data_IF_072404704361
#
_entry.id   IF_072404704361
#
_cell.length_a   1.000
_cell.length_b   1.000
_cell.length_c   1.000
_cell.angle_alpha   90.00
_cell.angle_beta   90.00
_cell.angle_gamma   90.00
#
_symmetry.space_group_name_H-M   'P 1'
#
loop_
_entity.id
_entity.type
_entity.pdbx_description
1 polymer ?
#
# COMPACT_ATOMS: atom_id res chain seq x y z
N UNK A 1 -38.94 -24.99 -13.47
CA UNK A 1 -38.75 -23.68 -14.29
C UNK A 1 -37.32 -23.47 -14.99
N UNK A 2 -36.56 -23.88 -16.12
CA UNK A 2 -35.64 -24.08 -16.96
C UNK A 2 -34.61 -22.97 -16.63
N UNK A 3 -33.56 -23.16 -15.78
CA UNK A 3 -32.63 -22.42 -15.97
C UNK A 3 -32.07 -21.97 -17.37
N UNK A 4 -32.27 -20.88 -18.00
CA UNK A 4 -31.22 -21.19 -19.31
C UNK A 4 -30.04 -20.40 -18.95
N UNK A 5 -29.33 -21.07 -18.68
CA UNK A 5 -27.55 -21.15 -18.98
C UNK A 5 -27.05 -20.75 -20.59
N UNK A 6 -27.29 -19.06 -20.50
CA UNK A 6 -26.36 -18.46 -21.30
C UNK A 6 -25.33 -19.10 -21.48
N UNK A 7 -24.35 -19.66 -22.31
CA UNK A 7 -23.72 -19.79 -22.48
C UNK A 7 -22.63 -18.29 -23.72
N UNK A 8 -21.98 -17.58 -22.96
CA UNK A 8 -21.18 -16.74 -23.79
C UNK A 8 -19.90 -16.97 -23.84
N UNK A 9 -19.19 -17.14 -25.34
CA UNK A 9 -17.85 -17.25 -25.72
C UNK A 9 -17.49 -15.75 -26.56
N UNK A 10 -16.72 -15.30 -25.78
CA UNK A 10 -15.74 -14.31 -26.54
C UNK A 10 -14.65 -14.17 -26.27
N UNK A 11 -13.75 -13.95 -27.33
CA UNK A 11 -12.11 -13.79 -26.97
C UNK A 11 -12.01 -12.56 -27.40
N UNK A 12 -10.82 -11.94 -26.73
CA UNK A 12 -9.84 -10.53 -26.84
C UNK A 12 -8.68 -10.53 -27.08
N UNK A 13 -7.71 -10.36 -27.74
CA UNK A 13 -6.75 -9.97 -27.92
C UNK A 13 -5.71 -8.59 -27.33
N UNK A 14 -4.80 -8.41 -26.42
CA UNK A 14 -4.52 -7.43 -25.73
C UNK A 14 -2.59 -7.25 -26.14
N UNK A 15 -1.72 -6.58 -26.93
CA UNK A 15 -0.43 -6.48 -26.75
C UNK A 15 -0.21 -5.56 -26.45
N UNK A 16 0.84 -4.86 -25.75
CA UNK A 16 1.43 -3.95 -25.37
C UNK A 16 3.20 -3.55 -25.17
N UNK A 17 3.92 -2.84 -25.52
CA UNK A 17 5.15 -2.35 -25.06
C UNK A 17 5.07 -1.58 -23.67
N UNK A 18 6.05 -2.13 -22.94
CA UNK A 18 5.85 -1.35 -21.85
C UNK A 18 7.31 -0.58 -21.26
N UNK A 19 8.29 -0.08 -21.94
CA UNK A 19 9.43 0.54 -21.80
C UNK A 19 9.94 0.74 -20.43
N UNK A 20 11.17 0.40 -19.98
CA UNK A 20 11.55 0.88 -19.04
C UNK A 20 12.63 1.78 -18.95
N UNK A 21 13.21 2.98 -18.43
CA UNK A 21 14.48 3.47 -18.71
C UNK A 21 14.95 4.05 -17.33
N UNK A 22 16.45 3.78 -16.98
CA UNK A 22 16.78 4.19 -15.83
C UNK A 22 18.28 4.57 -16.04
N UNK A 23 18.04 6.46 -15.68
CA UNK A 23 19.35 6.62 -15.22
C UNK A 23 20.20 6.70 -13.97
N UNK A 24 21.12 6.22 -13.73
CA UNK A 24 21.57 5.99 -11.97
C UNK A 24 23.21 7.06 -12.08
N UNK A 25 23.46 7.64 -11.11
CA UNK A 25 24.79 8.48 -10.86
C UNK A 25 25.25 7.93 -9.87
N UNK A 26 26.38 7.24 -9.59
CA UNK A 26 27.48 7.18 -8.17
C UNK A 26 28.01 8.44 -8.01
N UNK A 27 27.78 9.13 -6.85
CA UNK A 27 28.31 10.41 -6.55
C UNK A 27 29.25 10.28 -5.60
N UNK A 28 29.31 9.11 -4.78
CA UNK A 28 30.64 8.64 -3.78
C UNK A 28 30.00 6.77 -3.46
N UNK A 29 31.00 6.35 -2.48
CA UNK A 29 30.58 4.96 -2.12
C UNK A 29 29.37 5.03 -1.74
N UNK A 30 28.97 6.17 -0.94
CA UNK A 30 27.68 6.00 0.28
C UNK A 30 26.64 6.82 -0.93
N UNK A 31 26.70 7.47 -1.70
CA UNK A 31 25.67 8.23 -2.37
C UNK A 31 25.44 8.04 -3.87
N UNK A 32 24.22 7.88 -4.08
CA UNK A 32 23.58 7.97 -5.19
C UNK A 32 22.59 8.54 -5.49
N UNK A 33 21.69 9.06 -6.92
CA UNK A 33 21.21 9.56 -7.56
C UNK A 33 20.48 8.52 -8.44
N UNK A 34 19.26 8.68 -8.69
CA UNK A 34 19.03 8.06 -9.89
C UNK A 34 17.48 9.01 -10.35
N UNK A 35 17.40 8.81 -11.80
CA UNK A 35 16.27 9.08 -12.55
C UNK A 35 15.57 8.34 -13.11
N UNK A 36 14.32 7.56 -13.33
CA UNK A 36 13.37 6.49 -13.67
C UNK A 36 12.10 7.01 -14.90
N UNK A 37 11.54 6.65 -15.88
CA UNK A 37 10.59 6.49 -16.48
C UNK A 37 10.30 5.16 -16.99
N UNK A 38 8.91 4.83 -16.37
CA UNK A 38 8.81 3.81 -16.84
C UNK A 38 7.28 3.88 -18.00
N UNK A 39 6.39 2.78 -18.27
CA UNK A 39 5.41 2.80 -19.14
C UNK A 39 4.79 1.73 -18.52
N UNK A 40 3.85 1.20 -17.27
CA UNK A 40 2.54 -0.01 -17.04
C UNK A 40 1.65 0.15 -17.75
N UNK A 41 1.17 -0.93 -17.56
CA UNK A 41 -0.16 -1.78 -18.57
C UNK A 41 -1.21 -3.04 -17.81
N UNK A 42 -2.40 -2.50 -17.62
CA UNK A 42 -3.18 -3.81 -17.50
C UNK A 42 -4.05 -4.05 -18.66
N UNK A 43 -3.98 -5.11 -18.93
CA UNK A 43 -5.31 -5.75 -19.73
C UNK A 43 -6.74 -5.04 -19.44
N UNK A 44 -7.58 -4.92 -20.57
CA UNK A 44 -9.11 -4.99 -20.46
C UNK A 44 -9.50 -6.42 -20.42
N UNK A 45 -10.56 -5.90 -20.11
CA UNK A 45 -11.55 -7.43 -20.33
C UNK A 45 -13.14 -7.63 -19.86
N UNK A 46 -13.96 -8.21 -19.63
CA UNK A 46 -15.00 -8.31 -19.94
C UNK A 46 -15.81 -8.74 -18.06
N UNK A 47 -16.76 -8.21 -18.19
CA UNK A 47 -17.45 -7.58 -16.90
C UNK A 47 -18.28 -8.73 -16.80
N UNK A 48 -18.02 -10.27 -15.55
CA UNK A 48 -19.19 -11.21 -15.83
C UNK A 48 -20.23 -10.66 -14.86
N UNK A 49 -21.35 -10.69 -15.43
CA UNK A 49 -22.86 -10.10 -14.60
C UNK A 49 -23.15 -11.32 -14.57
N UNK A 50 -24.69 -11.75 -13.91
CA UNK A 50 -25.78 -12.36 -13.85
C UNK A 50 -26.87 -12.47 -14.86
N UNK A 51 -27.15 -11.18 -15.18
CA UNK A 51 -28.37 -10.98 -15.84
C UNK A 51 -28.00 -10.33 -17.27
N UNK A 52 -27.15 -10.04 -17.74
CA UNK A 52 -27.01 -9.48 -19.22
C UNK A 52 -26.34 -11.04 -20.12
N UNK A 53 -27.13 -10.97 -21.68
CA UNK A 53 -26.31 -11.79 -22.37
C UNK A 53 -25.15 -10.84 -23.06
N UNK A 54 -24.85 -9.96 -22.68
CA UNK A 54 -23.58 -9.04 -23.22
C UNK A 54 -22.43 -9.00 -22.16
N UNK A 55 -21.70 -9.29 -21.86
CA UNK A 55 -20.63 -9.07 -20.91
C UNK A 55 -20.50 -7.71 -21.34
N UNK A 56 -20.45 -6.07 -20.60
CA UNK A 56 -19.98 -4.87 -20.63
C UNK A 56 -18.25 -5.30 -20.67
N UNK A 57 -17.14 -5.31 -21.34
CA UNK A 57 -16.22 -5.11 -22.20
C UNK A 57 -15.63 -3.47 -21.38
N UNK A 58 -14.04 -3.74 -20.89
CA UNK A 58 -13.60 -2.57 -20.06
C UNK A 58 -11.88 -2.54 -20.87
N UNK A 59 -11.80 -1.21 -20.96
CA UNK A 59 -10.35 -1.06 -21.85
C UNK A 59 -8.86 -1.50 -21.36
N UNK A 60 -8.09 -1.64 -22.19
CA UNK A 60 -6.76 -1.72 -21.14
C UNK A 60 -6.22 -0.55 -20.53
N UNK A 61 -5.58 -0.73 -19.63
CA UNK A 61 -5.58 0.88 -18.81
C UNK A 61 -3.59 0.86 -18.86
N UNK A 62 -3.02 2.19 -18.93
CA UNK A 62 -2.14 2.86 -18.89
C UNK A 62 -1.71 3.67 -18.43
N UNK A 63 -0.07 3.59 -17.64
CA UNK A 63 0.37 4.70 -16.77
C UNK A 63 1.92 5.07 -17.50
N UNK A 64 1.92 6.01 -17.31
CA UNK A 64 3.76 6.34 -17.28
C UNK A 64 4.14 6.67 -15.29
N UNK A 65 5.10 5.99 -15.32
CA UNK A 65 5.52 6.87 -13.84
C UNK A 65 6.52 7.24 -14.24
N UNK A 66 6.99 8.62 -13.72
CA UNK A 66 8.43 9.50 -13.57
C UNK A 66 8.86 9.48 -11.99
N UNK A 67 9.74 8.93 -11.98
CA UNK A 67 10.73 8.78 -10.24
C UNK A 67 11.82 9.51 -10.77
N UNK A 68 12.50 9.94 -9.45
CA UNK A 68 13.47 10.89 -9.28
C UNK A 68 14.06 10.52 -7.79
N UNK A 69 15.12 10.10 -7.52
CA UNK A 69 15.58 9.58 -5.95
C UNK A 69 16.80 9.44 -5.92
N UNK A 70 17.20 9.36 -4.77
CA UNK A 70 18.62 9.41 -3.83
C UNK A 70 18.39 8.14 -2.65
N UNK A 71 19.79 7.47 -2.88
CA UNK A 71 20.31 6.60 -2.03
C UNK A 71 21.32 7.20 -0.75
N UNK A 72 21.32 7.69 0.02
CA UNK A 72 22.23 8.05 0.78
C UNK A 72 23.15 7.80 2.35
N UNK A 73 24.29 7.29 2.50
CA UNK A 73 24.52 6.65 3.74
C UNK A 73 25.50 7.72 4.42
N UNK A 74 25.37 7.57 5.52
CA UNK A 74 26.10 9.52 6.83
C UNK A 74 26.73 8.44 7.68
N UNK A 75 27.51 9.60 8.45
CA UNK A 75 27.92 8.78 9.71
C UNK A 75 28.86 7.55 9.66
N UNK A 76 29.31 6.90 8.72
CA UNK A 76 29.89 5.61 8.25
C UNK A 76 28.67 4.61 8.24
N UNK A 77 27.77 4.94 7.29
CA UNK A 77 26.93 4.10 7.08
C UNK A 77 25.88 3.72 8.42
N UNK A 78 26.00 4.37 9.48
CA UNK A 78 25.59 4.34 10.58
C UNK A 78 23.72 5.10 10.26
N UNK A 79 23.55 6.32 9.56
CA UNK A 79 22.49 6.42 8.99
C UNK A 79 22.13 6.35 7.40
N UNK A 80 21.52 5.93 7.35
CA UNK A 80 20.90 5.24 5.72
C UNK A 80 19.50 5.81 5.70
N UNK A 81 19.48 6.73 4.41
CA UNK A 81 18.37 7.11 3.73
C UNK A 81 18.07 7.01 2.43
N UNK A 82 16.56 7.10 2.11
CA UNK A 82 15.90 6.75 0.62
C UNK A 82 15.23 8.00 0.52
N UNK A 83 15.18 8.23 -0.34
CA UNK A 83 13.89 9.54 -0.77
C UNK A 83 13.92 9.41 -2.20
N UNK A 84 12.41 9.54 -2.94
CA UNK A 84 12.07 9.53 -3.97
C UNK A 84 10.87 10.42 -3.97
N UNK A 85 10.66 10.97 -5.54
CA UNK A 85 9.38 12.17 -6.32
C UNK A 85 9.27 11.03 -6.75
N UNK A 86 7.96 11.45 -6.98
CA UNK A 86 6.97 10.48 -7.79
C UNK A 86 5.88 10.66 -8.51
N UNK A 87 5.98 11.14 -10.12
CA UNK A 87 4.26 11.57 -10.45
C UNK A 87 4.34 10.36 -11.84
N UNK A 88 2.79 10.03 -11.53
CA UNK A 88 1.90 8.42 -12.18
C UNK A 88 0.62 9.29 -13.31
N UNK A 89 1.19 9.59 -14.58
CA UNK A 89 0.00 9.80 -15.72
C UNK A 89 -0.33 8.32 -15.88
N UNK A 90 -1.93 8.48 -15.42
CA UNK A 90 -2.80 7.46 -15.58
C UNK A 90 -4.16 7.05 -16.60
N UNK A 91 -3.86 7.04 -17.44
CA UNK A 91 -5.45 6.80 -18.45
C UNK A 91 -5.97 5.64 -18.78
N UNK A 92 -7.10 5.42 -18.96
CA UNK A 92 -8.19 4.75 -18.96
C UNK A 92 -8.43 4.08 -17.76
N UNK A 93 -8.04 4.55 -16.84
CA UNK A 93 -7.53 3.86 -15.45
C UNK A 93 -9.08 3.09 -14.95
N UNK A 94 -8.50 1.66 -14.68
CA UNK A 94 -9.84 0.76 -14.39
C UNK A 94 -10.33 1.08 -12.63
N UNK A 95 -11.15 1.31 -12.62
CA UNK A 95 -11.96 1.42 -11.41
C UNK A 95 -13.03 0.41 -11.33
N UNK A 96 -13.19 0.00 -10.05
CA UNK A 96 -14.61 -1.06 -9.39
C UNK A 96 -15.44 -0.15 -9.60
N UNK A 97 -16.80 -0.34 -9.47
CA UNK A 97 -17.73 0.04 -8.49
C UNK A 97 -18.50 -1.05 -8.41
N UNK A 98 -19.36 -1.07 -7.28
CA UNK A 98 -20.59 -1.66 -7.00
C UNK A 98 -21.84 -1.57 -7.52
N UNK A 99 -22.35 -2.51 -8.10
CA UNK A 99 -23.62 -1.49 -8.66
C UNK A 99 -24.60 -2.48 -8.57
N UNK A 100 -25.94 -2.02 -7.64
CA UNK A 100 -27.00 -2.76 -6.84
C UNK A 100 -27.81 -3.60 -7.81
N UNK A 101 -27.91 -4.93 -7.41
CA UNK A 101 -28.15 -6.05 -8.20
C UNK A 101 -27.49 -6.71 -9.53
N UNK A 102 -26.39 -5.93 -9.88
CA UNK A 102 -25.02 -6.38 -10.87
C UNK A 102 -23.89 -7.15 -10.44
N UNK A 103 -23.73 -6.49 -9.00
CA UNK A 103 -22.22 -6.59 -8.30
C UNK A 103 -21.03 -5.51 -8.64
N UNK A 104 -19.57 -6.32 -8.46
CA UNK A 104 -18.93 -5.36 -9.07
C UNK A 104 -18.61 -5.54 -10.20
N UNK A 105 -18.38 -3.75 -10.81
CA UNK A 105 -18.27 -4.06 -12.52
C UNK A 105 -16.90 -2.84 -12.95
N UNK A 106 -16.23 -3.07 -13.28
CA UNK A 106 -15.07 -2.38 -14.01
C UNK A 106 -15.37 -1.29 -14.65
N UNK A 107 -15.58 -0.22 -15.13
CA UNK A 107 -15.39 1.10 -15.62
C UNK A 107 -13.71 1.38 -15.59
N UNK A 108 -13.85 2.28 -17.25
CA UNK A 108 -12.09 2.91 -17.38
C UNK A 108 -12.89 4.23 -16.61
N UNK A 109 -11.68 4.56 -16.01
CA UNK A 109 -11.49 6.42 -15.26
C UNK A 109 -11.28 7.21 -17.03
N UNK A 110 -11.37 8.46 -17.10
CA UNK A 110 -10.74 8.96 -18.13
C UNK A 110 -9.41 9.16 -17.97
N UNK A 111 -9.11 9.91 -17.00
CA UNK A 111 -7.78 10.00 -16.54
C UNK A 111 -7.70 10.68 -14.89
N UNK A 112 -6.69 10.12 -14.31
CA UNK A 112 -6.00 10.45 -13.35
C UNK A 112 -4.68 10.76 -13.32
N UNK A 113 -4.10 11.27 -12.14
CA UNK A 113 -2.64 11.06 -11.55
C UNK A 113 -2.83 11.18 -10.21
N UNK A 114 -1.45 10.82 -10.06
CA UNK A 114 -0.80 10.39 -8.45
C UNK A 114 0.63 11.18 -8.64
N UNK A 115 0.66 12.11 -7.60
CA UNK A 115 2.08 12.65 -7.08
C UNK A 115 2.35 12.62 -5.73
N UNK A 116 3.60 12.38 -5.37
CA UNK A 116 4.13 12.25 -4.13
C UNK A 116 5.81 12.62 -3.68
N UNK A 117 5.89 12.03 -2.38
CA UNK A 117 7.16 11.43 -2.29
C UNK A 117 7.43 10.76 -1.07
N UNK A 118 8.46 9.64 -1.08
CA UNK A 118 8.34 8.31 -0.11
C UNK A 118 10.36 9.45 0.64
N UNK A 119 9.97 8.78 2.23
CA UNK A 119 11.53 8.76 2.64
C UNK A 119 11.41 7.51 3.37
N UNK A 120 12.75 7.08 3.57
CA UNK A 120 12.87 6.17 4.30
C UNK A 120 14.42 6.44 5.32
N UNK A 121 14.27 5.64 6.58
CA UNK A 121 15.61 5.98 7.11
C UNK A 121 16.01 5.32 8.49
N UNK A 122 16.64 4.45 8.42
CA UNK A 122 17.46 3.66 9.79
C UNK A 122 18.55 4.34 9.82
N UNK A 123 18.91 4.51 11.33
CA UNK A 123 19.70 5.07 12.03
C UNK A 123 19.89 3.81 13.16
N UNK A 124 21.46 3.70 13.30
CA UNK A 124 22.06 3.06 14.31
C UNK A 124 23.18 3.67 15.10
N UNK A 125 22.80 4.45 15.99
CA UNK A 125 23.65 5.41 16.71
C UNK A 125 24.54 4.96 17.41
N UNK A 126 24.39 3.21 18.12
CA UNK A 126 24.72 2.66 18.92
C UNK A 126 24.75 1.53 18.96
N UNK A 127 25.63 0.79 19.29
CA UNK A 127 25.54 -1.10 19.31
C UNK A 127 24.42 -0.75 19.92
N UNK A 128 23.35 -2.31 19.87
CA UNK A 128 22.45 -2.65 19.83
C UNK A 128 20.78 -2.07 19.69
N UNK A 129 21.31 -0.65 19.20
CA UNK A 129 19.84 0.43 19.02
C UNK A 129 19.82 0.45 17.52
N UNK A 130 18.38 0.67 17.07
CA UNK A 130 18.22 0.53 15.77
C UNK A 130 16.94 1.60 15.67
N UNK A 131 16.88 2.56 15.08
CA UNK A 131 15.85 3.58 14.64
C UNK A 131 15.22 3.19 13.06
N UNK A 132 14.12 3.27 13.08
CA UNK A 132 13.73 3.52 11.64
C UNK A 132 12.17 4.29 11.56
N UNK A 133 12.43 5.26 10.33
CA UNK A 133 11.61 6.35 10.55
C UNK A 133 11.14 5.29 8.77
N UNK A 134 9.99 5.50 8.55
CA UNK A 134 9.22 5.60 6.90
C UNK A 134 8.26 6.45 6.66
N UNK A 135 8.13 7.72 5.86
CA UNK A 135 6.85 8.22 5.71
C UNK A 135 6.60 8.69 3.80
N UNK A 136 5.58 8.52 3.60
CA UNK A 136 4.71 8.16 2.10
C UNK A 136 4.12 9.11 2.31
N UNK A 137 4.01 10.17 1.08
CA UNK A 137 2.67 11.35 0.88
C UNK A 137 2.36 11.50 -0.72
N UNK A 138 0.72 10.52 -1.07
CA UNK A 138 0.46 10.53 -1.84
C UNK A 138 -0.80 11.34 -2.44
N UNK A 139 -0.75 12.24 -3.22
CA UNK A 139 -1.55 13.27 -3.75
C UNK A 139 -2.22 12.07 -5.40
N UNK A 140 -3.41 11.54 -5.29
CA UNK A 140 -4.03 10.96 -6.23
C UNK A 140 -5.75 11.52 -6.61
N UNK A 141 -5.60 11.61 -7.65
CA UNK A 141 -7.02 12.16 -8.17
C UNK A 141 -7.53 11.91 -9.07
N UNK A 142 -8.90 12.14 -9.50
CA UNK A 142 -9.36 12.34 -10.69
C UNK A 142 -8.97 13.54 -11.88
N UNK A 143 -8.18 12.86 -12.54
CA UNK A 143 -8.39 14.25 -13.60
C UNK A 143 -9.71 14.84 -14.54
N UNK A 144 -10.16 13.19 -14.71
CA UNK A 144 -11.57 13.37 -15.42
C UNK A 144 -12.06 12.10 -15.48
N UNK A 145 -13.26 12.36 -14.61
CA UNK A 145 -13.84 11.09 -14.90
C UNK A 145 -15.72 11.41 -14.78
N UNK A 146 -15.78 11.36 -16.15
CA UNK A 146 -17.84 11.54 -16.00
C UNK A 146 -18.04 10.08 -15.96
N UNK A 147 -18.95 9.24 -14.89
CA UNK A 147 -19.94 8.24 -14.83
C UNK A 147 -20.77 8.13 -15.59
N UNK A 148 -21.41 9.22 -16.09
CA UNK A 148 -22.78 9.16 -16.68
C UNK A 148 -22.62 10.84 -17.25
N UNK A 149 -23.87 11.31 -18.37
CA UNK A 149 -23.84 12.65 -18.54
C UNK A 149 -24.40 13.85 -17.36
N UNK A 150 -24.73 13.22 -15.72
CA UNK A 150 -24.83 13.91 -14.73
C UNK A 150 -24.42 14.05 -13.64
N UNK A 151 -23.18 12.85 -13.85
CA UNK A 151 -22.31 12.52 -12.10
C UNK A 151 -20.62 12.15 -12.97
N UNK A 152 -20.66 13.50 -11.84
CA UNK A 152 -18.94 13.40 -12.46
C UNK A 152 -18.37 13.71 -11.08
N UNK A 153 -16.85 13.09 -11.22
CA UNK A 153 -16.02 12.54 -10.06
C UNK A 153 -14.63 13.48 -10.81
N UNK A 154 -14.50 13.99 -11.17
CA UNK A 154 -13.60 15.13 -11.40
C UNK A 154 -13.19 16.02 -10.91
N UNK A 155 -11.93 15.90 -10.18
CA UNK A 155 -11.40 16.61 -8.73
C UNK A 155 -11.28 15.51 -7.74
N UNK A 156 -12.49 14.69 -7.38
CA UNK A 156 -12.21 13.72 -6.43
C UNK A 156 -11.15 13.12 -6.44
N UNK A 157 -10.46 12.53 -5.34
CA UNK A 157 -9.60 11.85 -4.42
C UNK A 157 -9.86 10.49 -5.12
N UNK A 158 -8.67 9.40 -5.70
CA UNK A 158 -8.86 7.99 -5.94
C UNK A 158 -9.10 7.51 -4.41
N UNK A 159 -10.02 6.48 -4.38
CA UNK A 159 -10.47 6.16 -3.34
C UNK A 159 -9.49 4.73 -3.17
N UNK A 160 -9.75 4.30 -1.34
CA UNK A 160 -8.56 3.50 -1.40
C UNK A 160 -7.29 3.86 -1.65
N UNK A 161 -6.66 5.35 -1.93
CA UNK A 161 -5.39 5.85 -1.51
C UNK A 161 -5.08 6.68 -0.53
N UNK A 162 -4.56 5.90 0.65
CA UNK A 162 -4.27 7.12 1.70
C UNK A 162 -3.02 8.21 1.33
N UNK A 163 -3.80 9.47 2.03
CA UNK A 163 -3.07 10.56 1.53
C UNK A 163 -1.25 10.96 2.28
N UNK A 164 -1.22 9.74 3.47
CA UNK A 164 -0.15 9.80 4.09
C UNK A 164 0.45 8.31 4.66
N UNK A 165 1.27 7.51 4.47
CA UNK A 165 2.10 6.75 5.23
C UNK A 165 2.62 6.84 5.89
N UNK A 166 2.92 6.38 7.60
CA UNK A 166 4.04 6.49 8.22
C UNK A 166 4.45 5.02 8.77
N UNK A 167 5.57 4.77 9.32
CA UNK A 167 6.06 3.48 10.26
C UNK A 167 7.05 4.36 10.93
N UNK A 168 7.36 3.86 12.03
CA UNK A 168 8.44 4.49 13.19
C UNK A 168 8.58 3.33 14.04
N UNK A 169 9.81 2.97 14.14
CA UNK A 169 9.95 1.67 14.98
C UNK A 169 11.38 1.89 15.85
N UNK A 170 11.28 1.62 16.63
CA UNK A 170 12.52 1.74 17.67
C UNK A 170 13.41 0.12 18.24
N UNK A 171 13.88 -0.66 17.76
CA UNK A 171 14.43 -1.91 18.71
C UNK A 171 16.03 -1.71 19.12
N UNK A 172 15.70 -1.75 20.26
CA UNK A 172 17.07 -2.38 21.21
C UNK A 172 17.30 -3.66 21.82
N UNK A 173 18.65 -4.21 21.20
CA UNK A 173 19.01 -5.38 21.99
C UNK A 173 20.15 -5.25 22.67
N UNK A 174 19.82 -5.58 23.52
CA UNK A 174 20.66 -6.18 24.93
C UNK A 174 21.38 -6.92 24.79
N UNK A 175 22.94 -7.41 24.87
CA UNK A 175 23.49 -8.63 24.78
C UNK A 175 24.06 -9.27 26.04
N UNK A 176 24.09 -10.36 26.10
CA UNK A 176 24.80 -10.92 27.79
C UNK A 176 23.84 -10.22 28.46
N UNK A 177 22.64 -9.90 28.96
CA UNK A 177 21.96 -9.63 29.94
C UNK A 177 21.30 -10.84 30.50
N UNK A 178 21.12 -10.79 32.45
CA UNK A 178 20.64 -11.77 32.58
C UNK A 178 20.21 -13.13 32.31
N UNK A 179 21.74 -13.75 32.01
CA UNK A 179 21.78 -15.23 31.75
C UNK A 179 21.14 -15.41 30.11
N UNK A 180 20.85 -14.78 29.69
CA UNK A 180 19.90 -14.82 28.66
C UNK A 180 21.25 -14.14 27.11
N UNK A 181 21.22 -14.77 25.73
CA UNK A 181 22.43 -14.04 24.88
C UNK A 181 21.87 -12.91 24.43
N UNK A 182 20.29 -12.67 24.46
CA UNK A 182 19.87 -11.06 23.55
C UNK A 182 18.91 -11.28 24.39
N UNK A 183 18.13 -9.60 25.03
CA UNK A 183 17.01 -9.05 24.79
C UNK A 183 16.71 -8.09 24.23
N UNK A 184 15.70 -8.14 23.25
CA UNK A 184 14.93 -7.24 22.56
C UNK A 184 14.06 -6.76 22.72
N UNK A 185 13.17 -5.52 22.81
CA UNK A 185 12.39 -4.54 22.85
C UNK A 185 12.39 -3.72 21.84
N UNK A 186 11.46 -3.90 21.09
CA UNK A 186 10.51 -3.39 19.76
C UNK A 186 9.41 -2.71 20.23
N UNK A 187 9.36 -1.62 19.84
CA UNK A 187 8.03 -0.56 19.56
C UNK A 187 8.27 -0.08 18.15
N UNK A 188 6.82 -0.43 17.50
CA UNK A 188 6.92 0.43 16.04
C UNK A 188 5.14 0.74 16.22
N UNK A 189 5.42 1.72 15.45
CA UNK A 189 4.58 3.04 15.49
C UNK A 189 3.48 3.26 13.71
N UNK A 190 2.78 2.26 13.24
CA UNK A 190 2.18 2.83 11.92
C UNK A 190 1.15 3.46 11.83
N UNK A 191 0.85 4.63 11.06
CA UNK A 191 -0.24 5.28 10.99
C UNK A 191 -0.29 5.14 9.21
N UNK A 192 -1.83 5.80 9.25
CA UNK A 192 -2.60 5.92 7.84
C UNK A 192 -2.76 7.17 7.89
N UNK A 193 -3.13 7.96 6.90
CA UNK A 193 -3.73 9.58 7.10
C UNK A 193 -5.51 8.88 6.18
N UNK A 194 -5.90 10.10 5.72
CA UNK A 194 -7.32 9.93 5.15
C UNK A 194 -7.56 9.25 4.23
N UNK A 195 -8.50 8.21 4.41
CA UNK A 195 -8.41 7.45 2.63
C UNK A 195 -9.97 7.52 2.67
N UNK A 196 -10.11 7.60 1.71
CA UNK A 196 -11.74 8.09 0.77
C UNK A 196 -12.32 6.43 0.28
N UNK A 197 -13.37 5.71 0.47
CA UNK A 197 -13.56 4.61 0.16
C UNK A 197 -14.33 4.07 -1.08
N UNK A 198 -14.74 5.49 -1.51
CA UNK A 198 -15.64 5.91 -2.61
C UNK A 198 -15.41 6.74 -3.55
N UNK A 199 -15.91 6.72 -4.89
CA UNK A 199 -15.29 7.69 -5.88
C UNK A 199 -15.97 9.03 -5.27
N UNK A 200 -17.26 9.10 -5.16
CA UNK A 200 -17.79 10.43 -4.65
C UNK A 200 -16.94 11.42 -3.44
N UNK A 201 -16.11 10.48 -2.84
CA UNK A 201 -14.93 11.25 -1.20
C UNK A 201 -16.04 11.16 -0.14
N UNK A 202 -17.35 10.66 -0.19
CA UNK A 202 -18.62 10.92 0.85
C UNK A 202 -18.41 9.73 2.17
N UNK A 203 -17.68 8.28 1.57
CA UNK A 203 -17.34 7.72 2.33
C UNK A 203 -15.73 7.86 3.19
N UNK A 204 -15.69 7.80 3.94
CA UNK A 204 -14.20 8.26 3.98
C UNK A 204 -13.12 7.63 5.64
N UNK A 205 -12.16 6.92 5.79
CA UNK A 205 -11.43 6.47 7.09
C UNK A 205 -10.95 7.97 7.80
N UNK A 206 -10.92 8.53 8.96
CA UNK A 206 -9.86 9.90 9.27
C UNK A 206 -9.04 8.42 9.48
N UNK A 207 -7.59 9.62 9.68
CA UNK A 207 -6.34 9.44 10.14
C UNK A 207 -6.15 8.62 11.56
N UNK A 208 -5.45 7.46 11.19
CA UNK A 208 -5.33 7.30 12.51
C UNK A 208 -3.85 6.25 12.69
N UNK A 209 -3.45 6.02 13.62
CA UNK A 209 -2.01 5.27 14.22
C UNK A 209 -2.24 3.57 15.45
N UNK A 210 -1.71 2.69 15.35
CA UNK A 210 -1.57 1.80 15.43
C UNK A 210 -0.07 1.78 16.24
N UNK A 211 -0.04 1.33 17.46
CA UNK A 211 1.22 1.01 18.00
C UNK A 211 1.18 -0.83 18.28
N UNK A 212 1.96 -0.96 17.68
CA UNK A 212 2.72 -2.42 18.00
C UNK A 212 3.79 -2.51 19.17
N UNK A 213 3.75 -3.74 19.86
CA UNK A 213 5.36 -3.64 21.32
C UNK A 213 5.86 -5.03 20.99
N UNK A 214 6.94 -5.55 20.82
CA UNK A 214 7.37 -6.89 20.94
C UNK A 214 8.56 -6.98 21.92
N UNK A 215 8.76 -7.91 22.49
CA UNK A 215 9.81 -8.76 23.63
C UNK A 215 10.37 -9.69 23.34
N UNK A 216 11.56 -10.22 22.67
CA UNK A 216 12.03 -11.25 22.25
C UNK A 216 13.12 -11.46 23.24
N UNK A 217 13.18 -12.73 23.62
CA UNK A 217 14.50 -13.18 24.73
C UNK A 217 15.04 -14.84 24.18
N UNK A 218 16.37 -14.68 23.84
CA UNK A 218 17.05 -15.62 23.05
C UNK A 218 18.15 -15.55 23.93
N UNK A 219 18.24 -17.59 24.49
CA UNK A 219 19.21 -18.17 24.98
C UNK A 219 19.23 -19.43 24.27
N UNK A 220 20.41 -19.51 23.65
CA UNK A 220 20.88 -20.75 22.62
C UNK A 220 20.24 -20.70 21.80
N UNK A 221 19.46 -21.69 21.95
CA UNK A 221 18.60 -21.93 20.71
C UNK A 221 17.42 -21.70 20.12
N UNK A 222 16.91 -21.43 21.68
CA UNK A 222 15.65 -20.67 21.89
C UNK A 222 15.66 -19.60 21.63
N UNK A 223 14.35 -18.74 21.35
CA UNK A 223 13.52 -17.46 21.60
C UNK A 223 12.32 -17.63 21.87
N UNK A 224 12.14 -17.08 22.81
CA UNK A 224 10.96 -16.22 23.11
C UNK A 224 10.45 -15.07 23.04
N UNK A 225 9.10 -14.96 22.27
CA UNK A 225 8.44 -13.47 22.17
C UNK A 225 7.19 -13.53 22.26
N UNK A 226 7.32 -12.62 23.09
CA UNK A 226 5.81 -11.82 23.46
C UNK A 226 5.88 -10.38 22.95
N UNK A 227 4.52 -10.41 22.28
CA UNK A 227 4.32 -9.09 21.53
C UNK A 227 2.43 -8.67 21.68
N UNK A 228 2.45 -7.67 21.45
CA UNK A 228 1.17 -6.89 21.31
C UNK A 228 1.04 -6.19 19.98
N UNK A 229 -0.04 -6.32 19.33
CA UNK A 229 -0.36 -5.11 18.51
C UNK A 229 -2.14 -4.26 18.74
N UNK A 230 -1.79 -3.37 17.85
CA UNK A 230 -2.88 -2.13 18.19
C UNK A 230 -2.91 -2.19 19.53
N UNK A 231 -1.91 -2.25 20.52
CA UNK A 231 -1.42 -2.12 22.06
C UNK A 231 -2.54 -0.76 22.31
N UNK A 232 -2.82 0.16 21.77
CA UNK A 232 -3.56 1.66 21.98
C UNK A 232 -5.37 1.15 21.68
N UNK A 233 -5.66 0.24 20.90
CA UNK A 233 -6.92 -0.44 20.80
C UNK A 233 -7.51 0.65 20.07
N UNK A 234 -6.79 1.08 19.05
CA UNK A 234 -7.16 1.95 18.17
C UNK A 234 -8.57 1.75 17.26
N UNK A 235 -9.37 2.34 17.35
CA UNK A 235 -11.03 1.98 16.38
C UNK A 235 -10.66 2.32 15.14
N UNK A 236 -10.80 1.75 13.77
CA UNK A 236 -10.64 1.87 12.56
C UNK A 236 -11.48 0.94 11.66
N UNK A 237 -11.21 1.45 10.65
CA UNK A 237 -11.79 0.82 9.63
C UNK A 237 -11.41 0.47 8.67
N UNK A 238 -10.90 -0.68 8.10
CA UNK A 238 -9.79 -1.82 7.73
C UNK A 238 -10.35 -1.65 5.54
N UNK A 239 -11.42 -1.65 5.97
CA UNK A 239 -12.19 -1.61 4.53
C UNK A 239 -13.65 -1.15 4.15
N UNK A 240 -13.84 -0.45 3.81
CA UNK A 240 -15.73 -0.15 3.22
C UNK A 240 -16.31 0.35 1.87
N UNK A 241 -17.53 0.19 1.74
CA UNK A 241 -18.35 0.53 0.63
C UNK A 241 -19.55 0.23 0.45
N UNK A 242 -19.86 1.36 -0.43
CA UNK A 242 -21.45 1.14 -0.14
C UNK A 242 -22.19 0.55 -1.55
N UNK A 243 -23.26 -0.11 -1.55
CA UNK A 243 -23.80 -0.62 -2.00
C UNK A 243 -25.12 -0.56 -2.29
N UNK A 244 -26.19 -1.72 -1.88
CA UNK A 244 -28.05 -1.29 -1.28
C UNK A 244 -27.79 -0.59 -0.14
N UNK A 245 -26.58 -1.02 0.83
CA UNK A 245 -26.42 -0.30 2.47
C UNK A 245 -24.97 -0.16 2.06
N UNK A 246 -24.56 0.55 3.30
CA UNK A 246 -23.50 0.97 3.85
C UNK A 246 -22.39 -0.13 4.27
N UNK A 247 -21.72 -1.03 3.95
CA UNK A 247 -20.95 -2.06 4.49
C UNK A 247 -19.20 -1.85 5.10
N UNK A 248 -19.06 -1.88 6.35
CA UNK A 248 -17.58 -1.63 6.47
C UNK A 248 -17.27 -2.78 7.31
N UNK A 249 -15.88 -2.97 7.06
CA UNK A 249 -15.38 -4.13 8.29
C UNK A 249 -14.06 -3.02 9.19
N UNK A 250 -14.54 -3.24 10.37
CA UNK A 250 -13.70 -2.80 11.24
C UNK A 250 -12.14 -3.44 11.56
N UNK A 251 -11.10 -3.15 11.68
CA UNK A 251 -9.98 -3.47 11.92
C UNK A 251 -9.68 -3.94 13.36
N UNK A 252 -8.49 -4.83 12.69
CA UNK A 252 -8.09 -5.42 14.51
C UNK A 252 -7.76 -4.96 15.48
N UNK A 253 -8.77 -5.61 16.72
CA UNK A 253 -8.57 -4.44 17.97
C UNK A 253 -7.13 -5.03 18.70
N UNK A 254 -6.98 -4.56 19.98
CA UNK A 254 -5.93 -4.93 20.49
C UNK A 254 -5.80 -6.51 20.94
N UNK A 255 -4.25 -6.48 20.24
CA UNK A 255 -4.39 -8.22 20.32
C UNK A 255 -3.08 -8.29 21.32
N UNK A 256 -2.96 -9.36 22.18
CA UNK A 256 -1.67 -9.95 22.59
C UNK A 256 -1.62 -11.59 22.13
N UNK A 257 0.29 -11.85 22.19
CA UNK A 257 0.23 -13.41 21.61
C UNK A 257 2.02 -13.36 21.73
N UNK A 258 1.74 -14.82 21.98
CA UNK A 258 3.31 -15.13 22.57
C UNK A 258 4.02 -16.50 21.28
N UNK A 259 5.17 -16.68 21.02
CA UNK A 259 5.18 -17.30 20.53
C UNK A 259 7.21 -18.22 21.07
N UNK A 260 6.95 -19.11 20.64
CA UNK A 260 8.35 -19.58 20.76
C UNK A 260 9.23 -20.38 19.50
N UNK A 261 10.47 -19.81 19.24
CA UNK A 261 11.33 -20.30 18.15
C UNK A 261 12.38 -21.34 18.79
N UNK A 262 12.48 -21.75 17.78
CA UNK A 262 13.61 -23.17 18.20
C UNK A 262 14.15 -23.40 16.82
N UNK A 263 15.59 -22.74 16.48
CA UNK A 263 16.89 -23.40 15.74
C UNK A 263 16.79 -24.86 15.94
N UNK A 264 16.70 -25.18 14.26
CA UNK A 264 17.36 -26.70 14.57
C UNK A 264 18.74 -26.69 13.91
N UNK A 265 19.29 -25.51 13.45
CA UNK A 265 20.69 -25.77 13.03
C UNK A 265 21.26 -24.14 13.73
N UNK A 266 22.94 -24.30 14.08
CA UNK A 266 23.34 -23.27 14.43
C UNK A 266 23.55 -21.90 13.32
#
# INVERSE_FOLDING_TARGET
SLVRTATFNDHTHFSQITPKFTISQQLSTDKMVYASVARGYKAGGYNVTSTTTTLPAYDPEYNWNYEIGAKLAFLQGRLQTEMSLFYIDWKHQQVTTTVPGLGNIINNAGHSDSKGFELSATYRPLMGLELQANYGYTYARFLRYEKSAIVHFTGNMLPMVPRQTMAFAATYTFFNIMGLDKLMLNAALTGTGKIYWTENNQLKQPSYALLNLKIAATKGRFTWELWSKNTTNTHYMSYAFASSALYAQRGKPFMVGTSILFKLNP
#
